data_IF_209497279025
#
_entry.id   IF_209497279025
#
_cell.length_a   1.000
_cell.length_b   1.000
_cell.length_c   1.000
_cell.angle_alpha   90.00
_cell.angle_beta   90.00
_cell.angle_gamma   90.00
#
_symmetry.space_group_name_H-M   'P 1'
#
loop_
_entity.id
_entity.type
_entity.pdbx_description
1 polymer ?
#
# COMPACT_ATOMS: atom_id res chain seq x y z
N UNK A 1 0.52 -7.69 15.90
CA UNK A 1 0.96 -6.95 15.13
C UNK A 1 1.36 -5.46 15.28
N UNK A 2 2.61 -5.47 14.46
CA UNK A 2 3.29 -3.92 14.36
C UNK A 2 3.04 -3.37 13.00
N UNK A 3 2.72 -4.18 11.96
CA UNK A 3 2.73 -3.46 10.41
C UNK A 3 2.02 -4.23 9.84
N UNK A 4 1.92 -3.73 8.31
CA UNK A 4 1.82 -4.50 7.29
C UNK A 4 2.89 -4.73 6.16
N UNK A 5 2.38 -5.59 5.34
CA UNK A 5 3.24 -5.59 3.79
C UNK A 5 1.90 -5.90 3.14
N UNK A 6 1.60 -5.14 2.50
CA UNK A 6 0.26 -4.90 1.11
C UNK A 6 1.06 -5.58 -0.47
N UNK A 7 1.08 -6.27 -1.22
CA UNK A 7 1.76 -6.93 -2.50
C UNK A 7 0.13 -6.55 -3.08
N UNK A 8 0.64 -6.79 -4.56
CA UNK A 8 0.20 -6.72 -5.99
C UNK A 8 -0.76 -5.34 -5.41
N UNK A 9 -0.29 -4.23 -5.62
CA UNK A 9 -0.55 -3.38 -5.36
C UNK A 9 -0.67 -2.28 -7.11
N UNK A 10 0.37 -3.13 -8.13
CA UNK A 10 -0.10 -2.74 -9.55
C UNK A 10 -0.97 -3.36 -10.25
N UNK A 11 -1.76 -3.95 -9.43
CA UNK A 11 -3.55 -4.23 -10.06
C UNK A 11 -4.55 -3.50 -9.77
N UNK A 12 -5.65 -3.86 -10.20
CA UNK A 12 -7.08 -3.09 -10.24
C UNK A 12 -7.53 -2.95 -8.54
N UNK A 13 -6.17 -2.78 -7.28
CA UNK A 13 -6.82 -2.85 -6.15
C UNK A 13 -6.29 -0.97 -5.82
N UNK A 14 -7.51 -0.35 -6.48
CA UNK A 14 -7.34 1.16 -6.18
C UNK A 14 -7.28 1.47 -4.80
N UNK A 15 -6.29 2.06 -4.31
CA UNK A 15 -6.04 2.40 -2.85
C UNK A 15 -7.09 2.31 -2.36
N UNK A 16 -8.16 2.47 -2.32
CA UNK A 16 -9.02 2.22 -1.22
C UNK A 16 -9.15 1.38 0.01
N UNK A 17 -8.23 0.07 -0.36
CA UNK A 17 -8.01 -0.80 0.27
C UNK A 17 -7.09 -0.07 1.30
N UNK A 18 -6.55 0.17 1.10
CA UNK A 18 -4.87 0.24 2.04
C UNK A 18 -5.77 1.29 3.14
N UNK A 19 -6.53 2.37 2.67
CA UNK A 19 -7.45 2.97 3.84
C UNK A 19 -8.53 2.40 4.42
N UNK A 20 -8.77 1.71 3.94
CA UNK A 20 -9.73 0.55 4.65
C UNK A 20 -8.93 -0.62 6.11
N UNK A 21 -8.28 -0.56 5.24
CA UNK A 21 -7.59 -2.11 6.52
C UNK A 21 -6.39 -1.29 7.32
N UNK A 22 -5.71 0.00 7.40
CA UNK A 22 -5.02 0.59 8.23
C UNK A 22 -6.30 0.85 9.33
N UNK A 23 -7.26 1.74 8.93
CA UNK A 23 -7.94 2.03 9.90
C UNK A 23 -8.83 1.19 10.76
N UNK A 24 -8.95 -0.29 10.25
CA UNK A 24 -9.82 -1.45 10.92
C UNK A 24 -9.24 -2.09 11.90
N UNK A 25 -7.42 -2.08 11.38
CA UNK A 25 -6.35 -2.72 12.00
C UNK A 25 -6.03 -1.89 13.17
N UNK A 26 -5.72 -0.52 13.05
CA UNK A 26 -4.31 -0.12 13.59
C UNK A 26 -3.44 0.15 13.54
N UNK A 27 -3.00 -0.13 12.17
CA UNK A 27 -1.38 -1.14 12.36
C UNK A 27 -1.12 -0.18 11.33
N UNK A 28 0.08 -0.04 11.37
CA UNK A 28 0.40 1.30 10.02
C UNK A 28 0.94 -0.27 8.60
N UNK A 29 1.03 0.27 7.10
CA UNK A 29 1.82 -0.03 6.43
C UNK A 29 2.98 -0.08 6.35
N UNK A 30 4.20 -0.82 6.65
CA UNK A 30 5.26 -0.53 6.31
C UNK A 30 5.92 -0.83 4.71
N UNK A 31 5.41 -1.73 4.03
CA UNK A 31 5.93 -2.27 2.81
C UNK A 31 4.93 -2.24 1.78
N UNK A 32 5.08 -2.26 0.22
CA UNK A 32 4.43 -2.32 -0.59
C UNK A 32 4.60 -3.18 -1.68
N UNK A 33 4.51 -4.28 -2.04
CA UNK A 33 4.59 -4.77 -3.69
C UNK A 33 4.00 -4.55 -4.52
N UNK A 34 4.37 -3.76 -5.55
CA UNK A 34 3.82 -3.45 -6.87
C UNK A 34 4.79 -4.21 -8.26
N UNK A 35 4.24 -5.50 -8.29
CA UNK A 35 4.78 -6.25 -8.90
C UNK A 35 5.14 -7.95 -8.57
N UNK A 36 5.39 -8.71 -9.32
CA UNK A 36 5.91 -10.21 -8.98
C UNK A 36 7.14 -10.48 -8.31
N UNK A 37 8.20 -9.39 -8.41
CA UNK A 37 9.54 -9.73 -8.25
C UNK A 37 9.35 -9.46 -6.45
N UNK A 38 10.63 -9.48 -6.14
CA UNK A 38 11.34 -9.66 -5.07
C UNK A 38 11.80 -8.05 -4.98
N UNK A 39 12.38 -7.55 -5.95
CA UNK A 39 12.43 -6.24 -6.36
C UNK A 39 11.57 -5.40 -6.48
N UNK A 40 9.96 -5.51 -6.17
CA UNK A 40 9.23 -4.96 -6.82
C UNK A 40 8.67 -4.26 -4.99
N UNK A 41 9.08 -4.65 -3.91
CA UNK A 41 8.68 -4.50 -2.64
C UNK A 41 9.81 -3.57 -2.35
N UNK A 42 8.75 -2.39 -1.84
CA UNK A 42 8.75 -1.00 -1.36
C UNK A 42 8.82 -0.72 -0.26
N UNK A 43 9.47 0.53 0.36
CA UNK A 43 8.80 0.98 1.22
C UNK A 43 7.66 1.83 1.48
N UNK A 44 6.52 1.47 1.97
CA UNK A 44 5.51 2.31 2.09
C UNK A 44 5.56 4.09 1.84
N UNK A 45 5.62 4.82 0.91
CA UNK A 45 5.38 5.80 1.60
C UNK A 45 3.54 6.99 1.18
N UNK A 46 3.20 6.70 2.32
CA UNK A 46 1.88 7.58 2.51
C UNK A 46 1.56 9.17 1.80
N UNK A 47 2.52 9.33 1.14
CA UNK A 47 2.65 10.62 0.62
C UNK A 47 2.29 10.70 -0.71
N UNK A 48 3.26 9.84 -1.50
CA UNK A 48 3.17 9.50 -2.62
C UNK A 48 2.41 8.32 -2.84
N UNK A 49 1.69 7.51 -2.00
CA UNK A 49 0.34 6.75 -2.31
C UNK A 49 -0.72 7.59 -2.21
N UNK A 50 -0.80 8.89 -1.44
CA UNK A 50 -1.96 9.66 -1.78
C UNK A 50 -2.05 10.89 -3.32
N UNK A 51 -0.37 11.48 -3.21
CA UNK A 51 -0.60 11.64 -4.85
C UNK A 51 -1.54 11.00 -5.61
N UNK A 52 -0.73 9.39 -5.81
CA UNK A 52 -1.00 8.85 -6.88
C UNK A 52 -2.73 8.66 -6.84
N UNK A 53 -3.05 8.22 -5.41
CA UNK A 53 -4.50 8.00 -5.83
C UNK A 53 -5.38 9.25 -5.98
N UNK A 54 -5.17 10.67 -5.84
CA UNK A 54 -5.80 12.13 -6.14
C UNK A 54 -5.34 12.18 -7.54
N UNK A 55 -4.30 11.94 -8.31
CA UNK A 55 -3.50 11.99 -9.19
C UNK A 55 -4.84 11.76 -10.56
N UNK A 56 -5.71 12.80 -11.42
CA UNK A 56 -6.11 11.87 -12.37
C UNK A 56 -5.22 11.11 -13.54
#
# INVERSE_FOLDING_TARGET
ITGLVLTKLDGTAKGGIVVGITGRLGVPVKLIGIGEGVEDLRDFDPHAFVEALLAE
#
